data_IF_996058436731
#
_entry.id   IF_996058436731
#
_cell.length_a   1.000
_cell.length_b   1.000
_cell.length_c   1.000
_cell.angle_alpha   90.00
_cell.angle_beta   90.00
_cell.angle_gamma   90.00
#
_symmetry.space_group_name_H-M   'P 1'
#
loop_
_entity.id
_entity.type
_entity.pdbx_description
1 polymer ?
#
# COMPACT_ATOMS: atom_id res chain seq x y z
N UNK A 1 -11.87 -26.47 -0.08
CA UNK A 1 -11.77 -25.61 0.72
C UNK A 1 -10.43 -24.98 0.78
N UNK A 2 -10.16 -23.77 0.78
CA UNK A 2 -8.93 -23.11 0.42
C UNK A 2 -7.91 -23.32 1.97
N UNK A 3 -6.88 -24.15 2.29
CA UNK A 3 -6.14 -23.99 3.19
C UNK A 3 -5.90 -23.00 3.74
N UNK A 4 -6.52 -21.98 4.54
CA UNK A 4 -5.63 -20.77 5.18
C UNK A 4 -4.79 -21.05 5.94
N UNK A 5 -3.56 -21.58 5.66
CA UNK A 5 -2.30 -21.18 6.11
C UNK A 5 -2.12 -19.74 6.90
N UNK A 6 -2.43 -19.54 7.90
CA UNK A 6 -2.33 -18.52 8.84
C UNK A 6 -0.80 -18.22 8.74
N UNK A 7 0.18 -17.40 7.63
CA UNK A 7 0.95 -17.37 7.24
C UNK A 7 1.46 -16.27 8.55
N UNK A 8 2.24 -16.52 9.50
CA UNK A 8 2.85 -15.77 10.44
C UNK A 8 3.28 -14.29 9.53
N UNK A 9 2.79 -13.61 9.82
CA UNK A 9 2.93 -12.02 9.34
C UNK A 9 3.78 -11.47 9.97
N UNK A 10 5.23 -11.21 9.23
CA UNK A 10 6.51 -10.67 9.82
C UNK A 10 6.50 -9.07 9.96
N UNK A 11 5.52 -8.54 9.22
CA UNK A 11 5.36 -7.20 9.41
C UNK A 11 3.88 -6.40 8.76
N UNK A 12 4.02 -5.65 9.09
CA UNK A 12 2.24 -5.03 8.65
C UNK A 12 2.37 -4.59 7.00
N UNK A 13 3.64 -4.51 6.53
CA UNK A 13 3.71 -4.71 5.14
C UNK A 13 3.34 -5.53 4.33
N UNK A 14 3.70 -6.94 4.96
CA UNK A 14 3.05 -8.51 4.22
C UNK A 14 1.53 -8.44 4.77
N UNK A 15 1.01 -7.94 5.84
CA UNK A 15 -0.42 -7.95 5.72
C UNK A 15 -1.25 -7.58 4.68
N UNK A 16 -0.67 -6.10 5.23
CA UNK A 16 -1.64 -5.33 4.17
C UNK A 16 -1.35 -6.23 2.49
N UNK A 17 0.23 -6.33 2.05
CA UNK A 17 -0.25 -7.00 0.90
C UNK A 17 -1.34 -7.72 0.81
N UNK A 18 -1.09 -9.07 1.24
CA UNK A 18 -1.70 -10.30 1.02
C UNK A 18 -3.06 -9.50 1.76
N UNK A 19 -3.29 -9.14 2.49
CA UNK A 19 -5.32 -8.23 2.46
C UNK A 19 -5.73 -7.20 1.03
N UNK A 20 -4.46 -7.04 -0.07
CA UNK A 20 -4.58 -6.42 -1.05
C UNK A 20 -4.92 -7.03 -1.95
N UNK A 21 -4.75 -8.71 -2.07
CA UNK A 21 -4.62 -9.05 -3.32
C UNK A 21 -5.51 -10.02 -3.41
N UNK A 22 -6.40 -9.93 -4.19
CA UNK A 22 -7.65 -10.84 -5.07
C UNK A 22 -7.24 -11.59 -6.12
N UNK A 23 -7.97 -12.92 -5.80
CA UNK A 23 -8.10 -13.61 -6.86
C UNK A 23 -8.34 -13.42 -8.44
N UNK A 24 -7.56 -13.27 -9.45
CA UNK A 24 -7.99 -13.35 -10.80
C UNK A 24 -7.63 -13.97 -11.77
N UNK A 25 -8.89 -14.75 -12.63
CA UNK A 25 -8.36 -15.71 -13.61
C UNK A 25 -7.44 -15.17 -14.50
N UNK A 26 -6.29 -15.53 -15.34
CA UNK A 26 -5.19 -15.05 -15.78
C UNK A 26 -5.27 -16.01 -17.00
N UNK A 27 -5.09 -15.66 -18.25
CA UNK A 27 -5.55 -16.60 -19.40
C UNK A 27 -4.01 -16.50 -19.48
N UNK A 28 -3.08 -17.65 -19.61
CA UNK A 28 -2.21 -17.89 -20.20
C UNK A 28 -1.91 -17.90 -21.87
N UNK A 29 -0.63 -17.28 -22.21
CA UNK A 29 -0.87 -17.49 -23.73
C UNK A 29 -1.02 -18.57 -24.41
N UNK A 30 -0.99 -20.06 -23.75
CA UNK A 30 -1.17 -21.13 -24.02
C UNK A 30 -3.00 -21.27 -23.88
N UNK A 31 -3.62 -20.44 -23.54
CA UNK A 31 -5.20 -20.17 -23.54
C UNK A 31 -6.11 -21.13 -22.22
N UNK A 32 -4.66 -21.55 -21.46
CA UNK A 32 -5.01 -22.21 -19.86
C UNK A 32 -5.50 -20.82 -19.23
N UNK A 33 -6.64 -21.48 -18.44
CA UNK A 33 -7.00 -20.20 -17.23
C UNK A 33 -6.73 -20.98 -16.51
N UNK A 34 -5.67 -20.01 -15.40
CA UNK A 34 -5.35 -20.33 -14.10
C UNK A 34 -5.67 -19.32 -13.00
N UNK A 35 -6.16 -19.32 -11.75
CA UNK A 35 -6.28 -18.31 -10.56
C UNK A 35 -4.93 -17.99 -9.90
N UNK A 36 -4.59 -16.92 -10.41
CA UNK A 36 -3.45 -15.72 -9.66
C UNK A 36 -3.92 -14.88 -8.81
N UNK A 37 -3.32 -14.97 -7.83
CA UNK A 37 -3.21 -13.66 -6.73
C UNK A 37 -3.00 -12.86 -7.06
N UNK A 38 -3.05 -11.88 -7.45
CA UNK A 38 -3.59 -10.36 -8.36
C UNK A 38 -3.39 -9.71 -7.02
N UNK A 39 -2.21 -8.60 -6.73
CA UNK A 39 -2.59 -7.04 -6.52
C UNK A 39 -3.59 -5.92 -7.10
N UNK A 40 -4.63 -5.64 -6.25
CA UNK A 40 -5.77 -4.75 -6.65
C UNK A 40 -5.26 -3.32 -6.09
N UNK A 41 -4.88 -2.45 -7.06
CA UNK A 41 -4.27 -0.97 -7.10
C UNK A 41 -5.36 -0.29 -6.42
N UNK A 42 -6.27 -0.42 -6.46
CA UNK A 42 -7.56 0.41 -6.01
C UNK A 42 -7.42 -0.07 -4.37
N UNK A 43 -7.53 -1.10 -4.01
CA UNK A 43 -7.41 -1.50 -3.01
C UNK A 43 -6.23 -1.11 -2.13
N UNK A 44 -5.37 -1.09 -2.74
CA UNK A 44 -4.07 -0.71 -2.18
C UNK A 44 -4.16 0.91 -1.99
N UNK A 45 -4.72 1.32 -2.45
CA UNK A 45 -4.58 3.46 -3.21
C UNK A 45 -5.54 3.43 -2.00
N UNK A 46 -7.03 2.97 -1.68
CA UNK A 46 -7.87 3.40 -0.36
C UNK A 46 -7.08 2.99 1.11
N UNK A 47 -6.43 1.77 1.15
CA UNK A 47 -6.04 1.23 2.57
C UNK A 47 -4.54 2.48 2.97
N UNK A 48 -3.81 3.04 2.00
CA UNK A 48 -2.79 3.87 1.92
C UNK A 48 -3.11 5.39 2.13
N UNK A 49 -3.97 5.81 2.26
CA UNK A 49 -4.59 6.89 2.87
C UNK A 49 -4.62 7.43 4.44
N UNK A 50 -4.49 8.01 4.87
CA UNK A 50 -4.06 8.19 6.03
C UNK A 50 -5.32 9.65 5.89
N UNK A 51 -6.48 9.69 5.97
CA UNK A 51 -7.64 10.48 6.34
C UNK A 51 -8.17 10.30 7.51
N UNK A 52 -8.18 10.97 8.41
CA UNK A 52 -8.45 11.18 9.52
C UNK A 52 -9.98 11.40 9.13
N UNK A 53 -11.00 11.04 8.96
CA UNK A 53 -12.45 11.88 8.60
C UNK A 53 -13.50 10.29 8.83
N UNK A 54 -14.33 10.34 9.35
CA UNK A 54 -15.47 8.97 9.67
C UNK A 54 -16.44 8.99 7.74
N UNK A 55 -16.32 10.26 7.34
CA UNK A 55 -17.03 10.53 6.13
C UNK A 55 -16.44 9.84 5.12
N UNK A 56 -15.18 9.56 5.19
CA UNK A 56 -13.83 9.24 4.03
C UNK A 56 -14.18 7.97 3.47
N UNK A 57 -14.57 6.84 4.27
CA UNK A 57 -14.96 5.47 3.27
C UNK A 57 -16.14 5.87 2.20
N UNK A 58 -17.34 6.98 2.81
CA UNK A 58 -18.23 6.64 2.24
C UNK A 58 -18.18 8.19 0.79
N UNK A 59 -16.92 8.64 1.18
CA UNK A 59 -16.69 9.82 -0.19
C UNK A 59 -15.69 8.56 -1.13
N UNK A 60 -15.13 7.51 -1.17
CA UNK A 60 -14.55 6.87 -1.92
C UNK A 60 -15.86 6.24 -2.44
N UNK A 61 -16.73 5.72 -1.52
CA UNK A 61 -17.64 4.59 -2.41
C UNK A 61 -18.56 6.00 -3.11
N UNK A 62 -18.86 6.85 -3.16
CA UNK A 62 -19.75 8.35 -3.80
C UNK A 62 -18.93 8.16 -4.97
N UNK A 63 -17.58 8.38 -5.17
CA UNK A 63 -16.38 8.43 -6.46
C UNK A 63 -16.40 7.46 -6.99
N UNK A 64 -16.48 6.12 -6.46
CA UNK A 64 -17.18 5.04 -7.28
C UNK A 64 -17.96 4.58 -8.45
N UNK A 65 -19.39 5.10 -7.41
CA UNK A 65 -20.37 5.03 -7.83
C UNK A 65 -20.46 6.37 -9.03
N UNK A 66 -19.85 7.09 -9.10
CA UNK A 66 -20.03 8.52 -10.07
C UNK A 66 -18.83 7.52 -11.15
N UNK A 67 -17.19 7.16 -11.14
CA UNK A 67 -17.12 6.63 -12.02
C UNK A 67 -17.66 5.56 -12.38
N UNK A 68 -18.50 4.79 -12.32
CA UNK A 68 -19.61 3.68 -12.74
C UNK A 68 -20.45 3.82 -13.64
N UNK A 69 -21.51 4.95 -13.57
CA UNK A 69 -21.63 5.87 -14.80
C UNK A 69 -20.83 6.32 -15.87
N UNK A 70 -19.86 5.75 -15.99
CA UNK A 70 -18.86 5.98 -17.29
C UNK A 70 -18.91 4.82 -17.75
N UNK A 71 -19.10 3.93 -17.19
CA UNK A 71 -19.27 1.93 -18.00
C UNK A 71 -20.83 2.23 -18.37
N UNK A 72 -21.71 2.64 -17.36
CA UNK A 72 -23.23 2.66 -18.23
C UNK A 72 -23.65 3.82 -19.18
N UNK A 73 -22.42 4.50 -19.41
CA UNK A 73 -22.33 4.88 -21.33
C UNK A 73 -22.30 4.42 -22.03
N UNK A 74 -21.73 2.98 -22.00
CA UNK A 74 -21.95 1.39 -22.75
C UNK A 74 -22.47 1.52 -23.61
N UNK A 75 -23.50 1.36 -22.19
CA UNK A 75 -25.15 0.81 -22.55
C UNK A 75 -26.51 1.69 -22.57
N UNK A 76 -26.22 2.89 -23.04
CA UNK A 76 -27.02 3.61 -23.26
C UNK A 76 -26.99 4.44 -24.40
N UNK A 77 -25.97 4.54 -24.84
CA UNK A 77 -25.43 5.50 -25.94
C UNK A 77 -24.76 4.12 -27.25
N UNK A 78 -24.83 5.16 -28.28
CA UNK A 78 -24.07 4.50 -29.24
C UNK A 78 -22.28 4.53 -28.89
N UNK A 79 -21.68 4.08 -29.35
CA UNK A 79 -20.46 3.69 -29.11
C UNK A 79 -18.99 4.88 -29.13
N UNK A 80 -19.07 5.39 -30.40
CA UNK A 80 -18.55 7.30 -30.54
C UNK A 80 -19.22 7.81 -28.97
N UNK A 81 -20.44 8.06 -28.74
CA UNK A 81 -20.66 8.89 -27.81
C UNK A 81 -20.80 8.37 -26.45
N UNK A 82 -20.56 7.39 -26.35
CA UNK A 82 -20.39 6.80 -25.01
C UNK A 82 -18.81 6.37 -24.27
N UNK A 83 -18.35 6.61 -25.31
CA UNK A 83 -16.66 6.97 -25.30
C UNK A 83 -16.08 8.10 -25.12
N UNK A 84 -17.00 9.16 -25.48
CA UNK A 84 -16.37 10.57 -25.65
C UNK A 84 -17.17 10.81 -24.16
N UNK A 85 -18.30 10.76 -23.39
CA UNK A 85 -19.13 10.94 -22.53
C UNK A 85 -17.92 9.93 -21.22
N UNK A 86 -17.87 8.78 -21.18
CA UNK A 86 -17.31 7.86 -20.25
C UNK A 86 -15.86 8.98 -20.01
N UNK A 87 -15.21 8.86 -21.11
CA UNK A 87 -14.01 10.08 -20.67
C UNK A 87 -14.01 11.06 -20.21
N UNK A 88 -15.21 12.18 -20.41
CA UNK A 88 -15.62 13.02 -19.85
C UNK A 88 -16.06 12.80 -17.89
N UNK A 89 -16.45 11.90 -17.73
CA UNK A 89 -16.75 11.93 -16.56
C UNK A 89 -15.11 10.92 -15.44
N UNK A 90 -14.92 10.75 -16.43
CA UNK A 90 -13.65 9.78 -15.63
C UNK A 90 -12.25 11.19 -15.56
N UNK A 91 -12.49 11.72 -16.56
CA UNK A 91 -11.47 12.76 -16.23
C UNK A 91 -12.26 14.15 -15.13
N UNK A 92 -13.15 14.09 -15.15
CA UNK A 92 -14.13 14.35 -14.18
C UNK A 92 -14.09 14.20 -12.71
N UNK A 93 -13.51 12.83 -12.45
CA UNK A 93 -13.52 12.41 -11.34
C UNK A 93 -11.58 12.70 -11.08
N UNK A 94 -10.72 12.55 -11.82
CA UNK A 94 -9.31 12.91 -11.65
C UNK A 94 -9.12 13.75 -10.33
N UNK A 95 -9.50 14.86 -10.97
CA UNK A 95 -9.48 15.98 -9.18
C UNK A 95 -9.62 15.56 -7.63
N UNK A 96 -10.93 15.12 -7.88
CA UNK A 96 -11.25 14.60 -6.44
C UNK A 96 -10.00 13.15 -5.98
N UNK A 97 -9.65 12.90 -6.77
CA UNK A 97 -8.55 11.40 -6.67
C UNK A 97 -6.98 12.37 -5.97
N UNK A 98 -7.02 13.33 -7.25
CA UNK A 98 -5.51 14.19 -6.57
C UNK A 98 -6.55 15.30 -5.56
N UNK A 99 -6.92 15.81 -5.03
CA UNK A 99 -7.50 16.31 -3.77
C UNK A 99 -7.44 15.55 -2.77
N UNK A 100 -7.76 14.37 -2.64
CA UNK A 100 -7.85 12.79 -1.69
C UNK A 100 -6.02 12.97 -1.58
N UNK A 101 -5.14 12.02 -2.36
CA UNK A 101 -3.97 12.06 -2.44
C UNK A 101 -3.22 13.40 -1.86
N UNK A 102 -3.32 14.80 -2.23
CA UNK A 102 -3.29 16.00 -1.59
C UNK A 102 -3.09 15.93 0.10
N UNK A 103 -4.39 15.08 0.45
CA UNK A 103 -4.79 15.13 2.17
C UNK A 103 -4.45 14.00 2.39
N UNK A 104 -4.21 13.12 2.12
CA UNK A 104 -3.31 11.97 2.76
C UNK A 104 -2.06 12.09 2.75
N UNK A 105 -1.57 13.30 1.87
CA UNK A 105 -0.01 13.53 2.36
C UNK A 105 0.03 14.89 2.97
N UNK A 106 -0.64 15.21 4.07
CA UNK A 106 -0.45 15.77 5.25
C UNK A 106 -0.03 15.29 5.85
N UNK A 107 1.23 15.48 6.72
CA UNK A 107 1.56 14.69 7.38
C UNK A 107 1.49 15.44 8.79
N UNK A 108 0.36 15.62 9.51
CA UNK A 108 0.12 16.26 11.26
C UNK A 108 1.71 15.57 11.70
N UNK A 109 2.62 16.83 11.64
CA UNK A 109 3.62 17.02 12.72
C UNK A 109 2.94 18.03 13.88
N UNK A 110 2.27 17.35 15.14
CA UNK A 110 2.00 18.08 16.18
C UNK A 110 3.09 17.02 17.07
N UNK A 111 3.38 17.95 18.36
CA UNK A 111 4.23 17.30 19.42
C UNK A 111 3.51 16.16 20.16
N UNK A 112 1.79 16.14 19.95
CA UNK A 112 0.78 15.27 20.77
C UNK A 112 0.13 14.71 19.94
N UNK A 113 0.38 14.66 18.40
CA UNK A 113 -0.41 14.22 17.66
C UNK A 113 0.74 13.93 16.16
N UNK A 114 1.28 12.81 16.48
CA UNK A 114 2.45 12.72 15.19
C UNK A 114 1.57 11.37 14.63
N UNK A 115 -0.07 11.88 13.62
CA UNK A 115 -0.32 10.89 13.06
C UNK A 115 0.47 10.62 11.51
N UNK A 116 1.12 9.24 11.56
CA UNK A 116 2.13 9.24 10.68
C UNK A 116 1.55 8.10 9.44
N UNK A 117 1.66 8.84 8.42
CA UNK A 117 1.80 8.43 7.22
C UNK A 117 2.13 6.79 7.45
N UNK A 118 1.59 5.91 6.06
CA UNK A 118 2.01 4.65 5.78
C UNK A 118 3.22 4.86 5.44
N UNK A 119 3.59 5.76 4.22
CA UNK A 119 5.16 6.13 3.92
C UNK A 119 6.11 6.50 5.07
N UNK A 120 5.44 7.85 6.24
CA UNK A 120 6.41 7.73 6.88
C UNK A 120 6.68 6.81 8.00
N UNK A 121 5.63 5.87 8.37
CA UNK A 121 6.23 4.30 9.17
C UNK A 121 7.29 3.27 7.68
N UNK A 122 7.10 3.33 6.60
CA UNK A 122 7.77 2.59 5.58
C UNK A 122 9.39 3.33 5.38
N UNK A 123 9.24 4.05 5.91
CA UNK A 123 10.54 5.20 5.45
C UNK A 123 11.34 5.22 7.05
N UNK A 124 10.61 5.03 8.18
CA UNK A 124 11.03 4.80 9.61
C UNK A 124 11.31 3.44 9.65
N UNK A 125 11.22 2.31 9.28
CA UNK A 125 11.13 1.34 9.47
C UNK A 125 12.45 0.91 8.44
N UNK A 126 13.06 1.53 6.87
CA UNK A 126 13.47 1.42 6.30
C UNK A 126 14.84 2.25 7.06
N UNK A 127 15.25 3.64 7.98
CA UNK A 127 15.82 4.15 8.38
C UNK A 127 16.04 3.20 9.68
N UNK A 128 14.92 2.74 10.87
CA UNK A 128 15.38 1.89 11.61
C UNK A 128 16.51 0.60 11.13
N UNK A 129 16.04 0.02 10.19
CA UNK A 129 17.40 -1.42 9.24
C UNK A 129 18.16 -0.96 8.95
N UNK A 130 18.34 0.59 8.57
CA UNK A 130 19.72 0.84 8.26
C UNK A 130 20.69 1.85 9.54
N UNK A 131 20.10 2.12 10.86
CA UNK A 131 20.40 2.70 12.00
C UNK A 131 20.71 0.53 12.32
N UNK A 132 20.55 -0.12 12.34
CA UNK A 132 20.36 -1.53 12.96
C UNK A 132 21.89 -1.65 12.02
N UNK A 133 21.73 -2.18 10.96
CA UNK A 133 22.57 -2.40 10.26
C UNK A 133 24.38 -1.49 10.29
N UNK A 134 24.02 0.08 10.70
CA UNK A 134 25.34 0.42 11.31
C UNK A 134 25.45 0.39 12.51
N UNK A 135 24.64 0.02 13.03
CA UNK A 135 25.02 -0.27 15.23
C UNK A 135 25.88 -1.81 14.48
N UNK A 136 25.22 -2.97 14.36
CA UNK A 136 25.72 -4.27 13.76
C UNK A 136 26.91 -4.15 13.45
N UNK A 137 27.08 -3.49 12.48
CA UNK A 137 28.64 -3.12 11.46
C UNK A 137 29.16 -2.79 12.12
N UNK A 138 29.30 -1.42 13.06
CA UNK A 138 30.48 -0.86 14.05
C UNK A 138 30.32 -2.29 15.43
N UNK A 139 29.75 -2.68 15.99
CA UNK A 139 30.33 -3.63 17.00
C UNK A 139 30.91 -4.83 15.97
N UNK A 140 30.43 -5.21 15.05
CA UNK A 140 31.23 -6.69 14.64
C UNK A 140 32.67 -5.71 13.57
N UNK A 141 32.25 -5.00 13.33
CA UNK A 141 34.37 -4.35 13.01
C UNK A 141 35.10 -3.91 14.29
N UNK A 142 34.55 -3.40 15.58
CA UNK A 142 34.92 -2.87 16.63
C UNK A 142 35.34 -4.12 17.19
N UNK A 143 34.98 -5.17 17.14
CA UNK A 143 35.42 -6.60 18.34
C UNK A 143 36.48 -7.45 17.01
N UNK A 144 36.18 -7.48 15.95
CA UNK A 144 37.17 -7.61 14.99
C UNK A 144 38.80 -7.06 15.10
N UNK A 145 39.00 -5.52 15.24
CA UNK A 145 39.99 -5.03 15.64
C UNK A 145 40.60 -4.90 16.93
N UNK A 146 39.75 -5.01 17.87
CA UNK A 146 40.35 -5.00 19.40
C UNK A 146 40.18 -6.54 19.64
N UNK A 147 41.16 -7.40 19.12
CA UNK A 147 41.68 -9.02 19.66
C UNK A 147 41.33 -8.89 20.59
N UNK A 148 39.81 -10.15 21.26
CA UNK A 148 39.88 -10.17 22.81
C UNK A 148 41.15 -11.31 23.27
N UNK A 149 41.68 -10.55 24.02
CA UNK A 149 42.87 -11.00 24.82
C UNK A 149 42.22 -11.27 26.08
N UNK A 150 41.01 -12.04 26.23
CA UNK A 150 40.52 -12.38 27.87
C UNK A 150 41.50 -13.55 28.39
N UNK A 151 42.60 -12.99 28.92
CA UNK A 151 43.34 -13.66 29.52
C UNK A 151 42.51 -13.90 31.05
N UNK A 152 42.70 -15.09 31.50
CA UNK A 152 42.27 -15.52 32.88
C UNK A 152 42.37 -14.54 34.15
N UNK A 153 41.68 -14.06 35.16
CA UNK A 153 42.38 -14.56 36.14
C UNK A 153 41.20 -14.16 37.52
N UNK A 154 40.57 -15.41 38.36
CA UNK A 154 40.43 -15.11 39.76
C UNK A 154 38.95 -14.12 39.87
N UNK A 155 37.78 -15.28 40.46
CA UNK A 155 37.22 -15.75 41.03
C UNK A 155 36.01 -17.05 41.24
#
# INVERSE_FOLDING_TARGET
MLQENQKEHSDVVDFLTDACKVLKDVKDPNGIIHQELVLDTKRVWCKTQSVNSNYFGRNILELEQFENLADECYFHMSGPRAQVLAQQIRNGCMPYRYSIDAKSSESQRDSHNAQMTLIDKLNKNKTEKVYTLKSDGKRTFMDGVLGKKIENDEN
#
